data_IF_623770121870
#
_entry.id   IF_623770121870
#
_cell.length_a   1.000
_cell.length_b   1.000
_cell.length_c   1.000
_cell.angle_alpha   90.00
_cell.angle_beta   90.00
_cell.angle_gamma   90.00
#
_symmetry.space_group_name_H-M   'P 1'
#
loop_
_entity.id
_entity.type
_entity.pdbx_description
1 polymer ?
#
# COMPACT_ATOMS: atom_id res chain seq x y z
N UNK A 1 16.53 6.58 9.85
CA UNK A 1 17.09 7.29 11.50
C UNK A 1 18.70 7.81 11.56
N UNK A 2 19.12 6.34 11.95
CA UNK A 2 20.82 7.02 12.23
C UNK A 2 21.48 7.38 11.12
N UNK A 3 21.28 6.97 9.27
CA UNK A 3 22.01 7.23 8.68
C UNK A 3 21.78 8.73 8.07
N UNK A 4 20.34 8.89 8.47
CA UNK A 4 20.37 10.24 7.78
C UNK A 4 20.57 11.38 9.18
N UNK A 5 20.72 11.00 10.31
CA UNK A 5 21.32 12.52 10.93
C UNK A 5 22.55 11.88 11.28
N UNK A 6 23.08 11.01 10.84
CA UNK A 6 24.55 11.29 10.66
C UNK A 6 24.92 11.80 9.34
N UNK A 7 24.24 11.64 8.34
CA UNK A 7 24.72 12.98 7.26
C UNK A 7 24.18 13.93 7.19
N UNK A 8 23.20 14.59 7.93
CA UNK A 8 22.86 15.94 8.57
C UNK A 8 23.78 16.49 9.70
N UNK A 9 24.42 15.39 10.05
CA UNK A 9 25.58 16.33 11.37
C UNK A 9 26.82 16.42 10.56
N UNK A 10 26.80 15.67 9.66
CA UNK A 10 28.35 15.29 8.98
C UNK A 10 28.51 16.75 8.25
N UNK A 11 27.49 17.46 7.24
CA UNK A 11 27.40 18.23 6.39
C UNK A 11 27.52 19.74 7.42
N UNK A 12 26.54 19.92 8.67
CA UNK A 12 26.27 20.76 9.60
C UNK A 12 27.92 21.00 10.58
N UNK A 13 28.95 19.57 10.19
CA UNK A 13 30.47 19.96 11.03
C UNK A 13 31.34 20.61 9.57
N UNK A 14 31.00 20.21 8.63
CA UNK A 14 31.83 20.41 7.47
C UNK A 14 31.27 22.00 7.19
N UNK A 15 30.64 22.26 6.97
CA UNK A 15 30.35 23.95 7.10
C UNK A 15 30.64 24.62 7.99
N UNK A 16 30.50 23.97 9.41
CA UNK A 16 31.28 24.76 10.57
C UNK A 16 32.66 24.69 10.64
N UNK A 17 33.69 23.71 9.74
CA UNK A 17 34.84 23.86 9.38
C UNK A 17 35.41 24.78 8.40
N UNK A 18 34.62 24.87 7.18
CA UNK A 18 34.70 26.03 6.02
C UNK A 18 34.32 27.62 6.96
N UNK A 19 33.46 27.95 7.79
CA UNK A 19 33.20 28.92 8.60
C UNK A 19 34.27 28.89 9.38
N UNK A 20 34.70 28.10 10.37
CA UNK A 20 36.23 28.36 11.32
C UNK A 20 37.21 28.73 10.29
N UNK A 21 37.49 27.99 9.49
CA UNK A 21 38.15 27.76 8.35
C UNK A 21 38.49 29.83 7.76
N UNK A 22 37.40 30.32 7.07
CA UNK A 22 37.36 31.25 6.83
C UNK A 22 37.47 32.49 7.96
N UNK A 23 36.79 32.47 8.94
CA UNK A 23 37.12 33.62 9.56
C UNK A 23 38.16 33.57 10.43
N UNK A 24 38.87 32.20 11.05
CA UNK A 24 39.93 32.43 11.48
C UNK A 24 41.30 32.86 10.34
N UNK A 25 41.30 32.43 9.41
CA UNK A 25 41.83 33.24 7.72
C UNK A 25 41.96 34.78 7.55
N UNK A 26 40.66 35.38 8.01
CA UNK A 26 40.36 36.11 7.24
C UNK A 26 40.93 37.16 8.56
N UNK A 27 40.32 37.21 9.95
CA UNK A 27 40.74 37.89 10.75
C UNK A 27 42.05 37.68 11.39
N UNK A 28 43.08 36.81 11.04
CA UNK A 28 44.45 36.42 11.26
C UNK A 28 45.40 36.98 10.51
N UNK A 29 44.61 37.04 8.73
CA UNK A 29 45.55 38.45 8.09
C UNK A 29 45.38 39.43 8.35
N UNK A 30 44.22 40.15 8.83
CA UNK A 30 43.40 41.19 8.88
C UNK A 30 44.51 41.64 10.02
N UNK A 31 44.82 41.06 11.59
CA UNK A 31 45.87 41.16 12.52
C UNK A 31 46.96 41.21 11.93
N UNK A 32 47.76 40.44 11.02
CA UNK A 32 48.80 40.75 10.17
C UNK A 32 48.95 42.00 9.50
N UNK A 33 48.03 42.88 9.29
CA UNK A 33 48.38 44.22 8.26
C UNK A 33 48.08 43.98 6.88
N UNK A 34 47.02 43.12 6.71
CA UNK A 34 46.74 43.36 4.99
C UNK A 34 45.38 43.57 5.06
N UNK A 35 45.23 44.26 3.79
CA UNK A 35 43.89 44.69 3.22
C UNK A 35 42.95 43.63 3.28
N UNK A 36 41.28 43.80 3.42
CA UNK A 36 40.64 42.86 3.56
C UNK A 36 39.98 42.46 2.34
N UNK A 37 40.20 43.46 0.92
CA UNK A 37 40.23 42.13 -0.24
C UNK A 37 41.71 41.08 -0.07
N UNK A 38 42.76 41.36 0.35
CA UNK A 38 43.90 40.71 0.80
C UNK A 38 43.81 39.20 1.41
N UNK A 39 43.42 39.54 1.96
CA UNK A 39 42.55 38.81 3.66
C UNK A 39 41.85 37.56 2.92
N UNK A 40 40.94 38.22 2.85
CA UNK A 40 39.73 37.30 2.03
C UNK A 40 40.77 35.89 0.62
N UNK A 41 41.07 36.73 -0.34
CA UNK A 41 41.97 36.51 -0.95
C UNK A 41 42.91 34.95 -0.93
N UNK A 42 44.12 35.77 0.16
CA UNK A 42 45.26 34.80 0.79
C UNK A 42 44.44 33.69 1.80
N UNK A 43 42.91 33.62 2.32
CA UNK A 43 42.20 32.90 3.08
C UNK A 43 41.70 31.94 2.24
N UNK A 44 41.41 32.15 0.81
CA UNK A 44 40.84 31.20 -0.25
C UNK A 44 41.64 30.47 -0.81
N UNK A 45 42.90 31.16 -0.87
CA UNK A 45 43.71 29.97 -1.76
C UNK A 45 44.19 29.31 -0.55
N UNK A 46 44.05 28.70 0.51
CA UNK A 46 44.36 28.32 1.66
C UNK A 46 43.58 26.94 1.34
N UNK A 47 42.23 26.82 0.45
CA UNK A 47 41.52 25.64 0.35
C UNK A 47 41.73 24.82 -1.03
N UNK A 48 42.91 25.51 -1.92
CA UNK A 48 43.26 24.78 -3.30
C UNK A 48 44.29 23.95 -3.04
N UNK A 49 44.79 23.81 -1.61
CA UNK A 49 45.63 22.59 -0.80
C UNK A 49 47.34 23.54 -1.72
N UNK A 50 47.23 24.67 -1.95
CA UNK A 50 48.40 25.64 -2.14
C UNK A 50 49.23 25.87 -1.19
N UNK A 51 49.84 24.94 -0.08
CA UNK A 51 50.60 25.61 0.73
C UNK A 51 52.19 27.07 0.72
N UNK A 52 51.94 27.63 0.30
CA UNK A 52 53.22 28.36 -0.75
C UNK A 52 53.52 29.28 0.24
N UNK A 53 53.30 29.64 1.41
CA UNK A 53 53.29 30.59 2.48
C UNK A 53 54.11 30.17 3.95
N UNK A 54 54.40 31.06 4.75
CA UNK A 54 54.71 30.97 5.94
C UNK A 54 53.52 31.45 6.75
N UNK A 55 52.78 31.16 7.46
CA UNK A 55 51.62 31.30 8.56
C UNK A 55 52.28 33.15 9.08
N UNK A 56 50.93 33.90 8.81
CA UNK A 56 51.85 35.16 9.59
C UNK A 56 51.20 35.43 10.98
N UNK A 57 50.73 34.50 12.07
CA UNK A 57 50.00 33.85 13.23
C UNK A 57 49.22 32.76 13.24
N UNK A 58 49.20 32.65 14.66
CA UNK A 58 48.21 30.74 14.92
C UNK A 58 47.03 30.57 14.45
N UNK A 59 46.21 32.03 14.30
CA UNK A 59 44.98 31.94 13.50
C UNK A 59 44.69 31.77 11.85
N UNK A 60 45.88 32.54 11.16
CA UNK A 60 46.73 31.78 10.06
C UNK A 60 46.56 30.33 9.76
N UNK A 61 47.34 29.82 10.95
CA UNK A 61 47.82 28.56 10.74
C UNK A 61 46.84 27.66 11.04
N UNK A 62 45.60 27.83 12.02
CA UNK A 62 44.19 27.13 12.85
C UNK A 62 43.78 26.92 10.89
N UNK A 63 43.76 28.02 10.30
CA UNK A 63 42.85 28.17 9.33
C UNK A 63 43.35 27.39 7.89
N UNK A 64 44.77 27.15 8.15
CA UNK A 64 45.20 26.40 7.17
C UNK A 64 44.94 25.08 6.98
N UNK A 65 45.47 24.02 8.13
CA UNK A 65 44.78 23.45 8.58
C UNK A 65 43.51 22.74 8.88
N UNK A 66 42.33 23.86 8.88
CA UNK A 66 40.99 23.49 8.95
C UNK A 66 40.70 23.81 7.35
N UNK A 67 41.19 24.44 6.61
CA UNK A 67 40.66 24.14 5.24
C UNK A 67 41.61 23.14 4.34
N UNK A 68 42.45 22.90 5.15
CA UNK A 68 42.51 21.44 3.79
C UNK A 68 41.79 20.08 4.65
N UNK A 69 41.55 20.12 5.97
CA UNK A 69 40.43 18.97 6.20
C UNK A 69 39.47 18.80 5.80
N UNK A 70 38.47 20.54 5.23
CA UNK A 70 37.66 20.91 4.57
C UNK A 70 37.74 20.40 3.32
N UNK A 71 38.40 20.61 2.38
CA UNK A 71 39.25 20.43 1.15
C UNK A 71 39.24 18.85 0.97
N UNK A 72 40.07 18.26 1.81
CA UNK A 72 39.90 16.47 1.58
C UNK A 72 38.28 15.93 1.72
N UNK A 73 37.88 16.43 3.03
CA UNK A 73 36.34 15.95 2.95
C UNK A 73 35.47 15.85 2.24
N UNK A 74 35.44 17.33 1.13
CA UNK A 74 34.89 17.86 0.29
C UNK A 74 35.32 16.61 -0.76
N UNK A 75 36.59 16.53 -1.08
CA UNK A 75 36.56 15.98 -2.19
C UNK A 75 36.04 14.10 -1.83
N UNK A 76 36.31 13.70 -0.78
CA UNK A 76 35.71 12.20 -0.72
C UNK A 76 34.53 12.49 -0.83
N UNK A 77 33.85 13.41 -0.66
CA UNK A 77 32.58 13.30 -0.81
C UNK A 77 32.15 13.37 -2.18
N UNK A 78 32.64 14.43 -3.06
CA UNK A 78 32.56 14.13 -4.25
C UNK A 78 32.50 12.72 -5.18
N UNK A 79 33.56 12.35 -4.84
CA UNK A 79 34.66 10.93 -5.13
C UNK A 79 33.62 9.63 -4.58
N UNK A 80 33.21 9.62 -3.36
CA UNK A 80 32.23 8.46 -3.16
C UNK A 80 30.98 8.71 -3.42
N UNK A 81 30.40 10.16 -3.98
CA UNK A 81 28.97 10.33 -4.75
C UNK A 81 29.01 9.80 -5.96
N UNK A 82 30.23 10.24 -7.18
CA UNK A 82 30.58 9.58 -8.28
C UNK A 82 30.65 8.30 -8.18
N UNK A 83 31.14 7.52 -7.47
CA UNK A 83 31.37 5.74 -7.26
C UNK A 83 29.84 5.17 -7.17
N UNK A 84 28.92 6.02 -6.19
CA UNK A 84 27.47 5.75 -5.67
C UNK A 84 26.22 5.32 -7.52
N UNK A 85 26.85 6.50 -7.65
CA UNK A 85 26.22 7.02 -8.96
C UNK A 85 26.36 5.77 -10.17
N UNK A 86 28.29 5.61 -10.20
CA UNK A 86 28.28 5.00 -11.02
C UNK A 86 27.79 3.10 -10.37
N UNK A 87 28.42 3.07 -9.30
CA UNK A 87 27.31 1.64 -8.76
C UNK A 87 26.34 1.71 -8.73
N UNK A 88 24.89 2.18 -9.01
CA UNK A 88 23.76 2.56 -9.47
C UNK A 88 23.47 2.86 -10.71
N UNK A 89 24.69 3.22 -11.48
CA UNK A 89 24.26 2.72 -13.22
C UNK A 89 24.54 1.04 -13.75
N UNK A 90 25.35 0.50 -13.05
CA UNK A 90 25.90 -0.80 -12.69
C UNK A 90 24.53 -1.67 -12.61
N UNK A 91 24.09 -1.35 -11.04
CA UNK A 91 22.79 -2.07 -11.12
C UNK A 91 21.68 -1.85 -11.64
N UNK A 92 21.20 -0.57 -11.77
CA UNK A 92 20.29 -0.47 -13.17
C UNK A 92 20.50 -1.46 -14.68
N UNK A 93 21.92 -1.60 -14.65
CA UNK A 93 21.53 -2.27 -16.26
C UNK A 93 21.41 -3.60 -15.99
N UNK A 94 21.09 -4.25 -14.78
CA UNK A 94 21.10 -5.66 -14.24
C UNK A 94 19.22 -6.01 -14.73
N UNK A 95 19.18 -7.05 -15.23
CA UNK A 95 17.58 -7.10 -15.97
C UNK A 95 17.03 -7.32 -14.49
N UNK A 96 15.53 -7.21 -14.56
CA UNK A 96 14.54 -6.98 -13.36
C UNK A 96 15.48 -5.91 -12.46
N UNK A 97 16.09 -5.24 -12.50
CA UNK A 97 16.49 -3.70 -11.71
C UNK A 97 15.49 -3.60 -10.98
N UNK A 98 14.87 -2.71 -9.65
CA UNK A 98 14.04 -2.10 -9.43
C UNK A 98 14.36 -1.04 -8.71
N UNK A 99 14.43 -0.09 -9.39
CA UNK A 99 14.48 1.53 -8.52
C UNK A 99 13.34 2.25 -8.06
N UNK A 100 13.76 2.69 -6.62
CA UNK A 100 12.69 3.21 -5.70
C UNK A 100 12.78 4.69 -5.54
N UNK A 101 12.03 5.41 -6.01
CA UNK A 101 12.04 7.16 -5.50
C UNK A 101 11.37 7.56 -4.89
N UNK A 102 11.66 8.32 -4.05
CA UNK A 102 10.71 9.06 -3.16
C UNK A 102 12.17 9.26 -1.64
N UNK A 103 11.62 10.23 -1.42
CA UNK A 103 12.29 10.59 0.61
C UNK A 103 11.53 10.52 1.86
N UNK A 104 10.99 9.49 1.46
CA UNK A 104 9.54 9.16 2.78
C UNK A 104 9.51 7.98 3.64
N UNK A 105 8.65 7.88 4.50
CA UNK A 105 8.83 6.18 5.06
C UNK A 105 8.49 5.14 3.96
N UNK A 106 7.39 5.27 3.16
CA UNK A 106 7.13 4.01 2.20
C UNK A 106 8.50 3.84 1.26
N UNK A 107 9.42 4.89 0.73
CA UNK A 107 10.87 4.29 0.22
C UNK A 107 11.38 3.52 1.25
N UNK A 108 11.75 3.64 2.75
CA UNK A 108 12.57 3.54 3.79
C UNK A 108 11.92 1.61 4.11
N UNK A 109 10.52 1.35 3.92
CA UNK A 109 9.91 0.14 4.26
C UNK A 109 10.58 -0.63 3.04
N UNK A 110 10.03 -0.02 2.01
CA UNK A 110 10.45 -0.73 1.02
C UNK A 110 11.53 -1.27 0.73
N UNK A 111 12.93 -0.60 1.08
CA UNK A 111 14.18 -0.95 1.34
C UNK A 111 14.52 -2.22 2.22
N UNK A 112 14.24 -1.94 3.02
CA UNK A 112 14.01 -2.26 4.19
C UNK A 112 13.37 -4.18 3.98
N UNK A 113 12.43 -4.09 2.96
CA UNK A 113 11.76 -5.02 2.90
C UNK A 113 12.45 -6.00 1.75
N UNK A 114 12.76 -5.42 0.93
CA UNK A 114 13.08 -5.59 -0.11
C UNK A 114 15.10 -5.39 -0.69
N UNK A 115 16.08 -6.57 -0.16
CA UNK A 115 17.48 -6.27 -0.68
C UNK A 115 17.42 -6.21 -2.32
N UNK A 116 17.00 -6.89 -3.03
CA UNK A 116 17.32 -6.34 -4.32
C UNK A 116 16.76 -5.17 -5.18
N UNK A 117 15.61 -3.83 -3.98
CA UNK A 117 15.16 -2.81 -4.41
C UNK A 117 16.39 -1.81 -4.04
N UNK A 118 16.75 -0.57 -4.87
CA UNK A 118 17.87 0.28 -5.16
C UNK A 118 16.73 1.12 -5.01
N UNK A 119 17.89 2.50 -4.11
CA UNK A 119 17.11 3.68 -4.03
C UNK A 119 17.55 4.67 -4.78
N UNK A 120 16.89 5.48 -5.44
CA UNK A 120 17.40 6.15 -6.81
C UNK A 120 17.32 7.83 -5.94
N UNK A 121 18.74 8.22 -5.48
CA UNK A 121 18.60 8.96 -4.94
C UNK A 121 19.73 10.10 -5.35
N UNK A 122 20.31 9.26 -6.06
CA UNK A 122 21.61 10.37 -7.09
C UNK A 122 21.17 10.56 -8.26
N UNK A 123 19.78 11.16 -8.31
CA UNK A 123 19.06 11.31 -9.77
C UNK A 123 18.70 10.13 -10.77
N UNK A 124 18.22 10.39 -11.57
CA UNK A 124 18.02 9.36 -12.56
C UNK A 124 18.62 8.34 -13.13
N UNK A 125 18.47 6.72 -13.38
CA UNK A 125 19.08 5.97 -13.55
C UNK A 125 18.20 4.74 -14.53
N UNK A 126 18.49 4.41 -15.64
CA UNK A 126 18.16 3.68 -16.42
C UNK A 126 17.67 2.23 -15.88
N UNK A 127 16.63 1.50 -15.26
CA UNK A 127 16.36 0.47 -14.90
C UNK A 127 15.07 -0.05 -15.72
N UNK A 128 15.02 -1.51 -15.56
CA UNK A 128 13.63 -2.34 -16.28
C UNK A 128 12.56 -1.97 -15.27
N UNK A 129 12.47 -1.54 -14.03
CA UNK A 129 11.21 -1.00 -13.30
C UNK A 129 11.77 -0.06 -12.29
N UNK A 130 10.50 0.78 -12.31
CA UNK A 130 10.09 1.90 -10.81
C UNK A 130 9.27 2.32 -10.15
N UNK A 131 9.64 2.47 -9.40
CA UNK A 131 8.55 2.34 -8.21
C UNK A 131 8.63 3.83 -7.65
N UNK A 132 7.73 4.24 -7.85
CA UNK A 132 7.89 6.17 -7.05
C UNK A 132 6.51 6.15 -5.82
N UNK A 133 7.14 6.24 -4.74
CA UNK A 133 6.56 6.27 -3.56
C UNK A 133 6.86 8.14 -2.78
N UNK A 134 6.59 8.92 -3.47
CA UNK A 134 6.84 10.03 -2.76
C UNK A 134 5.49 10.57 -2.68
N UNK A 135 5.02 11.95 -2.52
CA UNK A 135 3.80 12.50 -2.73
C UNK A 135 3.05 12.65 -3.73
N UNK A 136 1.86 12.58 -4.21
CA UNK A 136 1.34 12.22 -5.50
C UNK A 136 1.50 13.25 -6.47
N UNK A 137 1.60 14.42 -5.90
CA UNK A 137 2.49 15.85 -6.86
C UNK A 137 3.73 15.51 -7.17
N UNK A 138 4.27 15.44 -6.72
CA UNK A 138 6.07 14.83 -6.87
C UNK A 138 6.21 13.66 -7.73
N UNK A 139 5.29 12.94 -7.22
CA UNK A 139 5.79 11.61 -8.14
C UNK A 139 5.06 12.03 -9.96
N UNK A 140 3.80 12.82 -10.17
CA UNK A 140 3.60 13.09 -11.75
C UNK A 140 4.45 14.16 -12.25
N UNK A 141 5.47 15.40 -11.43
CA UNK A 141 6.60 16.04 -11.70
C UNK A 141 7.39 15.29 -12.10
N UNK A 142 7.82 13.80 -11.35
CA UNK A 142 8.84 12.98 -11.99
C UNK A 142 8.66 12.15 -12.94
N UNK A 143 7.49 12.01 -13.45
CA UNK A 143 6.86 11.49 -14.44
C UNK A 143 7.07 12.53 -15.59
N UNK A 144 6.69 13.15 -15.47
CA UNK A 144 6.57 14.76 -16.46
C UNK A 144 8.31 14.70 -17.10
N UNK A 145 9.15 15.25 -15.83
CA UNK A 145 10.47 15.15 -16.16
C UNK A 145 11.12 14.50 -16.64
N UNK A 146 10.64 12.88 -16.63
CA UNK A 146 11.43 11.79 -16.79
C UNK A 146 10.51 10.89 -18.34
N UNK A 147 9.82 11.55 -18.63
CA UNK A 147 8.75 10.81 -19.43
C UNK A 147 9.13 10.30 -20.64
N UNK A 148 10.49 10.81 -21.57
CA UNK A 148 11.00 10.20 -22.68
C UNK A 148 11.94 8.90 -21.81
N UNK A 149 12.56 9.22 -21.18
CA UNK A 149 13.28 7.98 -20.37
C UNK A 149 12.49 6.86 -19.83
N UNK A 150 11.27 6.86 -19.66
CA UNK A 150 10.70 6.41 -18.97
C UNK A 150 9.62 5.61 -20.31
N UNK A 151 9.95 5.91 -21.00
CA UNK A 151 8.94 5.66 -22.56
C UNK A 151 9.31 4.01 -22.52
N UNK A 152 8.76 2.59 -22.47
CA UNK A 152 8.69 1.37 -22.83
C UNK A 152 8.98 0.67 -21.42
N UNK A 153 9.10 1.45 -19.89
CA UNK A 153 9.75 0.98 -19.12
C UNK A 153 8.61 0.39 -17.64
N UNK A 154 8.90 -0.20 -17.17
CA UNK A 154 7.65 -0.64 -16.02
C UNK A 154 7.47 0.77 -14.91
N UNK A 155 6.53 1.48 -14.84
CA UNK A 155 6.60 2.43 -13.69
C UNK A 155 5.35 1.51 -13.09
N UNK A 156 5.51 1.77 -11.72
CA UNK A 156 4.77 1.35 -10.24
C UNK A 156 5.03 3.39 -9.67
N UNK A 157 3.43 3.63 -9.42
CA UNK A 157 3.11 5.15 -8.91
C UNK A 157 2.26 5.14 -7.73
N UNK A 158 2.52 5.06 -6.62
CA UNK A 158 2.06 5.09 -5.87
C UNK A 158 0.93 5.88 -5.78
N UNK A 159 0.09 6.18 -5.53
CA UNK A 159 -0.99 7.30 -5.87
C UNK A 159 -2.20 7.08 -4.53
N UNK A 160 -3.14 8.15 -3.84
CA UNK A 160 -4.10 8.39 -2.99
C UNK A 160 -5.06 8.54 -3.05
N UNK A 161 -5.19 9.69 -4.27
CA UNK A 161 -6.78 9.91 -5.33
C UNK A 161 -7.21 9.79 -6.33
N UNK A 162 -5.77 9.29 -7.25
CA UNK A 162 -5.95 9.49 -8.71
C UNK A 162 -6.41 7.27 -8.84
N UNK A 163 -7.32 7.30 -9.26
CA UNK A 163 -7.87 6.05 -10.15
C UNK A 163 -6.75 5.67 -11.43
N UNK A 164 -6.77 4.32 -11.33
CA UNK A 164 -5.61 3.75 -12.14
C UNK A 164 -6.18 4.14 -13.96
N UNK A 165 -7.54 4.52 -13.85
CA UNK A 165 -7.83 5.16 -14.95
C UNK A 165 -7.01 6.35 -15.70
N UNK A 166 -6.25 7.21 -15.05
CA UNK A 166 -6.25 8.60 -15.53
C UNK A 166 -4.46 8.08 -16.30
N UNK A 167 -4.32 7.33 -16.09
CA UNK A 167 -2.67 7.21 -16.91
C UNK A 167 -3.10 6.22 -18.15
N UNK A 168 -3.15 6.65 -18.96
CA UNK A 168 -3.55 5.90 -20.76
C UNK A 168 -1.95 4.77 -20.88
N UNK A 169 -1.08 5.14 -20.28
CA UNK A 169 0.04 4.30 -20.94
C UNK A 169 0.12 2.74 -20.35
N UNK A 170 0.29 1.90 -21.36
CA UNK A 170 -0.06 0.45 -20.67
C UNK A 170 1.39 -0.13 -19.59
N UNK A 171 2.45 0.88 -19.50
CA UNK A 171 3.64 0.99 -18.87
C UNK A 171 3.35 1.50 -17.24
N UNK A 172 2.23 2.43 -17.78
CA UNK A 172 2.53 2.72 -15.84
C UNK A 172 1.06 2.36 -15.08
N UNK A 173 1.72 1.98 -13.88
CA UNK A 173 0.26 1.38 -12.39
C UNK A 173 0.35 2.26 -11.51
N UNK A 174 -0.36 2.78 -11.22
CA UNK A 174 -0.91 3.22 -10.12
C UNK A 174 -1.38 2.38 -8.71
N UNK A 175 -1.02 2.38 -7.66
CA UNK A 175 -1.54 1.95 -6.82
C UNK A 175 -1.52 2.61 -5.50
N UNK A 176 -2.48 1.93 -4.76
CA UNK A 176 -2.47 2.46 -3.44
C UNK A 176 -2.29 1.37 -2.18
N UNK A 177 -1.34 1.74 -1.30
CA UNK A 177 -1.12 1.26 -0.59
C UNK A 177 -2.74 0.57 0.51
N UNK A 178 -3.09 1.47 0.78
CA UNK A 178 -4.38 0.83 1.83
C UNK A 178 -4.93 -0.33 1.17
N UNK A 179 -5.79 0.14 -0.46
CA UNK A 179 -6.18 -1.03 -1.36
C UNK A 179 -5.25 -2.24 -1.05
N UNK A 180 -3.96 -2.33 -1.12
CA UNK A 180 -2.97 -3.38 -1.50
C UNK A 180 -3.66 -4.29 0.17
N UNK A 181 -3.18 -3.07 0.81
CA UNK A 181 -3.18 -3.66 2.63
C UNK A 181 -4.79 -4.12 2.79
N UNK A 182 -5.90 -3.27 2.53
CA UNK A 182 -6.96 -4.27 2.66
C UNK A 182 -7.35 -5.71 2.30
N UNK A 183 -6.84 -5.76 0.67
CA UNK A 183 -6.82 -7.31 0.40
C UNK A 183 -5.86 -7.96 0.51
N UNK A 184 -4.57 -8.00 1.14
CA UNK A 184 -3.56 -8.55 2.11
C UNK A 184 -4.20 -9.00 3.45
N UNK A 185 -4.88 -8.29 3.75
CA UNK A 185 -6.00 -8.33 5.52
C UNK A 185 -6.70 -9.23 5.09
N UNK A 186 -7.46 -9.40 4.42
CA UNK A 186 -8.81 -10.65 4.15
C UNK A 186 -8.26 -12.34 3.80
N UNK A 187 -6.61 -12.08 3.20
CA UNK A 187 -6.13 -13.21 3.20
C UNK A 187 -5.51 -13.55 4.19
N UNK A 188 -5.44 -13.27 5.19
CA UNK A 188 -4.72 -13.96 6.16
C UNK A 188 -5.49 -13.55 7.40
N UNK A 189 -6.66 -12.51 7.64
CA UNK A 189 -7.73 -12.29 8.39
C UNK A 189 -9.42 -13.08 7.65
N UNK A 190 -9.35 -14.12 6.74
CA UNK A 190 -10.74 -14.41 6.72
C UNK A 190 -11.43 -14.97 7.67
N UNK A 191 -12.25 -15.62 7.40
CA UNK A 191 -14.15 -15.61 8.35
C UNK A 191 -14.44 -17.11 7.34
N UNK A 192 -13.05 -17.70 6.93
CA UNK A 192 -13.80 -19.23 6.00
C UNK A 192 -14.26 -19.76 6.92
N UNK A 193 -13.53 -20.03 8.42
CA UNK A 193 -13.94 -21.11 9.57
C UNK A 193 -14.63 -21.12 9.71
N UNK A 194 -15.42 -20.13 9.81
CA UNK A 194 -16.49 -19.67 10.74
C UNK A 194 -17.60 -19.40 9.54
N UNK A 195 -17.97 -19.68 8.46
CA UNK A 195 -18.57 -19.27 7.30
C UNK A 195 -19.84 -20.37 7.45
N UNK A 196 -19.93 -21.73 8.32
CA UNK A 196 -21.00 -22.33 8.27
C UNK A 196 -20.75 -23.26 9.79
N UNK A 197 -22.26 -23.96 10.25
CA UNK A 197 -22.39 -24.38 11.43
C UNK A 197 -21.74 -25.66 11.28
N UNK A 198 -22.22 -26.26 12.24
CA UNK A 198 -21.13 -27.84 12.41
C UNK A 198 -22.65 -28.78 11.51
N UNK A 199 -23.56 -28.18 10.88
CA UNK A 199 -24.99 -28.80 10.41
C UNK A 199 -24.13 -28.45 8.78
N UNK A 200 -23.33 -27.42 8.13
CA UNK A 200 -23.37 -27.00 7.33
C UNK A 200 -24.29 -25.90 6.60
N UNK A 201 -24.67 -25.26 7.49
CA UNK A 201 -25.70 -24.52 7.35
C UNK A 201 -24.72 -22.77 7.42
N UNK A 202 -25.05 -21.86 5.97
CA UNK A 202 -24.49 -20.69 6.13
C UNK A 202 -24.68 -19.94 7.26
N UNK A 203 -23.50 -19.49 8.48
CA UNK A 203 -23.71 -18.41 9.13
C UNK A 203 -24.16 -17.12 8.61
N UNK A 204 -25.15 -16.74 9.56
CA UNK A 204 -24.86 -15.09 9.74
C UNK A 204 -23.10 -14.50 10.56
N UNK A 205 -22.47 -13.86 10.04
CA UNK A 205 -21.47 -13.32 10.65
C UNK A 205 -21.31 -11.67 11.00
N UNK A 206 -20.85 -11.53 11.71
CA UNK A 206 -20.77 -9.91 12.35
C UNK A 206 -19.43 -9.41 12.33
N UNK A 207 -18.85 -8.08 11.57
CA UNK A 207 -17.98 -7.90 11.74
C UNK A 207 -17.84 -6.18 12.27
N UNK A 208 -17.34 -5.90 13.31
CA UNK A 208 -16.90 -4.80 13.81
C UNK A 208 -15.77 -3.84 13.41
N UNK A 209 -15.84 -2.76 12.66
CA UNK A 209 -14.71 -2.39 11.90
C UNK A 209 -14.76 -0.21 13.18
N UNK A 210 -14.03 -0.65 13.72
CA UNK A 210 -13.76 0.66 14.60
C UNK A 210 -12.13 1.54 13.96
N UNK A 211 -12.45 2.86 13.85
CA UNK A 211 -11.40 3.79 13.06
C UNK A 211 -12.07 3.62 11.60
N UNK A 212 -11.88 5.23 11.45
CA UNK A 212 -12.55 5.38 9.50
C UNK A 212 -10.99 6.10 8.80
N UNK A 213 -11.40 6.18 7.84
CA UNK A 213 -10.47 7.10 6.79
C UNK A 213 -9.99 6.18 5.57
N UNK A 214 -9.02 6.01 5.05
CA UNK A 214 -8.95 5.54 3.77
C UNK A 214 -8.79 3.96 3.72
N UNK A 215 -8.03 3.44 4.93
CA UNK A 215 -7.31 1.94 5.11
C UNK A 215 -8.73 1.71 5.90
N UNK A 216 -9.54 1.85 6.33
CA UNK A 216 -11.03 1.98 6.97
C UNK A 216 -11.73 0.99 5.86
N UNK A 217 -11.79 2.06 5.38
CA UNK A 217 -12.65 1.72 3.49
C UNK A 217 -12.31 0.66 3.00
N UNK A 218 -11.16 0.52 2.43
CA UNK A 218 -10.43 -0.41 1.90
C UNK A 218 -10.47 -1.59 2.42
N UNK A 219 -9.99 -1.91 3.68
CA UNK A 219 -10.80 -2.81 4.13
C UNK A 219 -12.00 -3.83 4.60
N UNK A 220 -12.76 -2.58 4.56
CA UNK A 220 -14.27 -2.84 3.97
C UNK A 220 -14.67 -3.31 2.63
N UNK A 221 -14.12 -2.60 2.03
CA UNK A 221 -14.12 -3.21 -0.02
C UNK A 221 -13.97 -4.80 0.31
N UNK A 222 -12.44 -4.69 0.33
CA UNK A 222 -12.20 -5.96 0.30
C UNK A 222 -12.89 -7.19 1.40
N UNK A 223 -13.61 -6.59 2.23
CA UNK A 223 -14.12 -7.84 3.11
C UNK A 223 -15.31 -8.27 2.57
N UNK A 224 -16.66 -7.03 2.15
CA UNK A 224 -17.16 -7.65 1.02
C UNK A 224 -17.28 -8.35 0.05
N UNK A 225 -16.22 -8.00 -0.57
CA UNK A 225 -15.37 -9.05 -1.66
C UNK A 225 -14.75 -10.44 -1.13
N UNK A 226 -13.65 -10.79 -0.25
CA UNK A 226 -14.18 -11.48 0.42
C UNK A 226 -14.18 -12.57 1.36
N UNK A 227 -15.18 -12.53 1.56
CA UNK A 227 -16.22 -12.74 2.79
C UNK A 227 -17.72 -13.13 2.23
N UNK A 228 -17.84 -12.99 0.71
CA UNK A 228 -18.80 -13.21 -0.19
C UNK A 228 -19.63 -14.66 -0.35
N UNK A 229 -18.84 -15.12 0.62
CA UNK A 229 -19.21 -17.00 0.85
C UNK A 229 -19.95 -17.24 2.06
N UNK A 230 -20.64 -16.09 2.98
CA UNK A 230 -21.51 -15.94 4.03
C UNK A 230 -22.03 -14.68 3.81
N UNK A 231 -23.65 -14.98 4.68
CA UNK A 231 -24.16 -13.80 5.15
C UNK A 231 -23.41 -12.77 6.33
N UNK A 232 -22.58 -11.63 5.53
CA UNK A 232 -21.33 -10.78 6.94
C UNK A 232 -22.13 -9.71 6.97
N UNK A 233 -22.27 -8.95 8.30
CA UNK A 233 -23.10 -7.49 8.49
C UNK A 233 -21.92 -6.49 8.77
N UNK A 234 -21.33 -5.48 8.48
CA UNK A 234 -20.40 -5.43 8.79
C UNK A 234 -21.21 -3.65 9.98
N UNK A 235 -20.38 -3.47 11.01
CA UNK A 235 -20.68 -2.53 11.77
C UNK A 235 -19.49 -1.44 11.85
N UNK A 236 -19.73 0.00 11.55
CA UNK A 236 -18.56 0.74 11.21
C UNK A 236 -18.39 1.54 12.37
N UNK A 237 -17.78 1.92 12.58
CA UNK A 237 -17.50 3.22 13.94
C UNK A 237 -16.61 4.28 13.54
N UNK A 238 -16.93 5.38 13.19
CA UNK A 238 -16.21 6.42 13.07
C UNK A 238 -16.16 7.53 11.96
N UNK A 239 -16.13 8.37 11.68
CA UNK A 239 -16.37 9.21 10.76
C UNK A 239 -16.44 8.95 9.05
N UNK A 240 -17.52 7.95 8.92
CA UNK A 240 -17.93 7.81 7.83
C UNK A 240 -18.73 8.19 6.43
N UNK A 241 -19.35 9.58 6.95
CA UNK A 241 -20.02 10.63 6.59
C UNK A 241 -20.62 10.42 4.96
N UNK A 242 -19.06 11.07 4.78
CA UNK A 242 -18.94 10.83 3.36
C UNK A 242 -19.34 9.56 2.33
N UNK A 243 -18.82 8.46 3.24
CA UNK A 243 -18.76 7.05 2.55
C UNK A 243 -20.70 6.69 2.41
N UNK A 244 -20.97 7.31 3.22
CA UNK A 244 -22.32 6.57 3.55
C UNK A 244 -23.34 7.56 2.38
N UNK A 245 -23.18 8.79 2.38
CA UNK A 245 -23.43 9.60 1.33
C UNK A 245 -23.46 9.39 0.07
N UNK A 246 -22.42 8.68 -0.30
CA UNK A 246 -21.89 8.04 -1.50
C UNK A 246 -22.34 6.81 -1.91
N UNK A 247 -22.95 6.29 -0.90
CA UNK A 247 -23.18 4.62 -1.05
C UNK A 247 -24.66 4.66 -0.89
N UNK A 248 -25.25 5.71 -0.01
CA UNK A 248 -26.49 5.57 0.68
C UNK A 248 -27.64 4.83 -0.23
N UNK A 249 -27.49 4.32 -1.58
CA UNK A 249 -28.33 3.61 -1.88
C UNK A 249 -28.43 2.01 -1.82
N UNK A 250 -27.20 1.96 -1.56
CA UNK A 250 -26.84 0.43 -1.46
C UNK A 250 -25.63 0.26 -0.17
N UNK A 251 -25.91 0.80 0.80
CA UNK A 251 -26.00 0.55 2.38
C UNK A 251 -26.75 -0.59 2.89
N UNK A 252 -28.10 -0.65 3.21
CA UNK A 252 -28.69 -2.18 3.24
C UNK A 252 -28.46 -3.42 2.28
N UNK A 253 -28.60 -3.08 0.57
CA UNK A 253 -28.03 -4.26 0.17
C UNK A 253 -26.65 -5.00 0.40
N UNK A 254 -25.69 -3.88 0.72
CA UNK A 254 -23.90 -4.47 1.48
C UNK A 254 -23.82 -4.66 2.54
N UNK A 255 -25.18 -5.08 3.17
CA UNK A 255 -25.06 -5.14 4.67
C UNK A 255 -24.65 -4.41 5.93
N UNK A 256 -24.40 -3.51 5.33
CA UNK A 256 -23.35 -2.28 6.19
C UNK A 256 -24.15 -1.52 7.07
N UNK A 257 -23.98 -1.25 8.29
CA UNK A 257 -24.28 -0.66 9.59
C UNK A 257 -23.62 0.69 9.58
N UNK A 258 -23.68 2.11 9.65
CA UNK A 258 -22.76 3.23 9.87
C UNK A 258 -23.42 3.34 11.49
N UNK A 259 -21.95 3.79 12.00
CA UNK A 259 -22.60 4.53 13.20
C UNK A 259 -21.62 5.79 13.48
N UNK A 260 -22.35 6.97 13.78
CA UNK A 260 -21.72 8.40 13.72
C UNK A 260 -21.06 8.74 14.98
N UNK A 261 -21.53 8.04 16.33
CA UNK A 261 -21.29 7.92 17.70
C UNK A 261 -19.99 6.96 17.65
N UNK A 262 -18.96 6.99 19.19
CA UNK A 262 -18.00 5.89 19.57
C UNK A 262 -19.09 4.42 19.76
N UNK A 263 -18.29 3.34 19.57
CA UNK A 263 -18.47 2.23 19.84
C UNK A 263 -19.06 1.79 20.89
N UNK A 264 -18.78 2.63 21.78
CA UNK A 264 -19.28 2.41 23.28
C UNK A 264 -20.62 2.24 23.78
N UNK A 265 -21.37 3.21 22.58
CA UNK A 265 -22.96 3.43 22.98
C UNK A 265 -23.63 2.02 22.15
N UNK A 266 -22.68 1.01 21.49
CA UNK A 266 -23.36 -0.09 20.77
C UNK A 266 -22.52 -1.60 21.27
N UNK A 267 -21.99 -1.38 22.41
CA UNK A 267 -21.39 -2.51 23.20
C UNK A 267 -21.50 -3.95 22.96
N UNK A 268 -23.26 -4.23 23.00
CA UNK A 268 -23.84 -5.19 22.62
C UNK A 268 -23.52 -5.68 21.23
N UNK A 269 -23.35 -5.03 20.21
CA UNK A 269 -22.85 -5.23 18.92
C UNK A 269 -21.16 -5.99 19.46
N UNK A 270 -20.55 -4.99 19.78
CA UNK A 270 -18.63 -5.53 19.61
C UNK A 270 -18.89 -6.83 20.41
N UNK A 271 -19.62 -6.94 21.86
CA UNK A 271 -19.87 -8.30 22.09
C UNK A 271 -20.30 -9.63 20.94
N UNK A 272 -20.78 -9.39 20.28
CA UNK A 272 -21.72 -10.33 19.70
C UNK A 272 -20.79 -10.30 18.13
N UNK A 273 -19.52 -9.31 18.04
CA UNK A 273 -18.79 -9.67 16.81
C UNK A 273 -17.99 -10.83 16.19
N UNK A 274 -18.09 -11.77 15.30
CA UNK A 274 -17.06 -12.57 15.22
C UNK A 274 -15.74 -12.19 15.10
N UNK A 275 -15.49 -10.83 14.99
CA UNK A 275 -14.46 -10.02 14.73
C UNK A 275 -14.30 -9.09 14.72
N UNK A 276 -13.69 -7.98 15.53
CA UNK A 276 -13.13 -6.39 15.32
C UNK A 276 -11.98 -6.05 15.10
N UNK A 277 -12.26 -5.89 14.17
CA UNK A 277 -11.41 -4.67 13.56
C UNK A 277 -11.04 -3.56 14.02
N UNK A 278 -9.76 -2.82 14.35
CA UNK A 278 -9.21 -1.83 14.64
C UNK A 278 -8.59 -1.26 13.31
N UNK A 279 -8.98 -0.32 12.82
CA UNK A 279 -8.47 0.60 11.63
C UNK A 279 -7.25 1.29 12.27
N UNK A 280 -6.07 1.86 11.55
CA UNK A 280 -5.17 2.76 11.91
C UNK A 280 -5.65 4.37 12.68
N UNK A 281 -5.80 4.41 13.64
CA UNK A 281 -6.28 6.20 14.43
C UNK A 281 -5.81 5.51 15.72
N UNK A 282 -5.94 7.65 16.40
CA UNK A 282 -5.62 7.86 17.47
C UNK A 282 -5.63 6.62 18.56
N UNK A 283 -4.45 6.63 19.96
CA UNK A 283 -5.05 5.90 21.13
C UNK A 283 -5.72 4.47 20.61
N UNK A 284 -4.96 3.70 19.82
CA UNK A 284 -5.40 2.28 19.34
C UNK A 284 -4.69 1.44 20.81
N UNK A 285 -4.11 1.59 21.79
CA UNK A 285 -3.59 0.65 22.91
C UNK A 285 -4.66 1.19 24.23
N UNK A 286 -4.94 2.21 23.77
CA UNK A 286 -6.04 2.58 24.81
C UNK A 286 -7.22 1.27 24.29
N UNK A 287 -7.71 1.70 23.35
CA UNK A 287 -9.13 1.26 22.60
C UNK A 287 -9.05 -0.20 22.97
N UNK A 288 -8.27 -0.88 22.92
CA UNK A 288 -7.93 -2.60 22.54
C UNK A 288 -7.89 -2.93 24.54
N UNK A 289 -7.37 -2.14 25.08
CA UNK A 289 -7.49 -2.29 26.66
C UNK A 289 -8.64 -2.33 26.95
N UNK A 290 -9.79 -1.32 26.78
CA UNK A 290 -11.04 -1.16 26.82
C UNK A 290 -12.08 -2.37 26.43
N UNK A 291 -11.57 -3.06 25.23
CA UNK A 291 -12.64 -3.79 24.23
C UNK A 291 -12.06 -4.90 25.71
N UNK A 292 -10.64 -5.04 25.51
CA UNK A 292 -10.50 -6.47 26.74
C UNK A 292 -10.88 -6.43 27.93
N UNK A 293 -11.66 -5.13 28.59
CA UNK A 293 -11.87 -5.23 29.50
C UNK A 293 -13.59 -5.72 29.65
N UNK A 294 -14.51 -4.94 28.15
CA UNK A 294 -15.55 -5.68 28.66
C UNK A 294 -15.84 -7.21 28.07
N UNK A 295 -15.40 -7.51 27.47
CA UNK A 295 -15.12 -8.91 26.83
C UNK A 295 -13.61 -9.59 26.05
N UNK A 296 -12.99 -10.69 27.14
CA UNK A 296 -12.03 -11.64 27.09
C UNK A 296 -12.15 -12.06 26.14
N UNK A 297 -13.22 -12.48 25.49
CA UNK A 297 -13.45 -13.47 24.21
C UNK A 297 -13.49 -13.11 23.01
N UNK A 298 -12.88 -11.47 22.80
CA UNK A 298 -13.33 -10.73 21.45
C UNK A 298 -11.90 -11.28 20.68
N UNK A 299 -12.26 -11.12 19.20
CA UNK A 299 -11.47 -11.48 18.33
C UNK A 299 -11.01 -10.15 17.65
N UNK A 300 -10.02 -9.68 17.79
CA UNK A 300 -9.54 -8.58 17.95
C UNK A 300 -8.40 -8.18 17.16
N UNK A 301 -8.39 -7.69 15.32
CA UNK A 301 -7.28 -7.70 14.46
C UNK A 301 -6.99 -6.14 14.55
N UNK A 302 -5.63 -5.70 15.16
CA UNK A 302 -5.25 -4.31 15.19
C UNK A 302 -4.91 -4.30 13.79
N UNK A 303 -4.98 -2.93 13.35
CA UNK A 303 -4.17 -2.46 11.87
C UNK A 303 -2.93 -1.46 12.46
N UNK A 304 -1.63 -1.79 12.11
CA UNK A 304 -1.02 -1.09 12.81
C UNK A 304 0.23 -0.51 12.20
N UNK A 305 0.76 0.46 11.93
CA UNK A 305 1.91 1.15 11.57
C UNK A 305 3.41 0.60 12.30
N UNK A 306 3.06 0.77 13.26
CA UNK A 306 4.13 1.01 14.43
C UNK A 306 5.80 0.13 14.31
N UNK A 307 6.36 0.49 14.90
CA UNK A 307 7.85 0.05 14.54
C UNK A 307 7.80 -0.63 16.41
N UNK A 308 7.20 -1.38 16.69
CA UNK A 308 6.86 -2.08 17.73
C UNK A 308 5.69 -2.77 18.20
N UNK A 309 5.33 -3.63 17.48
CA UNK A 309 4.00 -4.29 17.60
C UNK A 309 4.09 -5.58 18.56
N UNK A 310 5.22 -5.86 18.08
CA UNK A 310 5.79 -7.53 19.46
C UNK A 310 5.96 -6.98 20.68
N UNK A 311 6.77 -5.87 21.28
CA UNK A 311 6.39 -5.13 22.66
C UNK A 311 5.44 -4.81 22.87
N UNK A 312 4.91 -4.10 22.04
CA UNK A 312 3.38 -3.35 22.72
C UNK A 312 2.02 -4.70 22.94
N UNK A 313 2.45 -5.72 21.61
CA UNK A 313 1.45 -7.21 21.92
C UNK A 313 1.83 -7.97 23.92
N UNK A 314 3.18 -7.48 23.94
CA UNK A 314 3.63 -8.55 24.88
C UNK A 314 3.50 -7.36 26.10
N UNK A 315 3.63 -6.01 26.31
CA UNK A 315 2.74 -5.29 27.12
C UNK A 315 1.24 -5.20 27.81
N UNK A 316 0.70 -5.24 26.56
CA UNK A 316 -0.65 -5.83 26.89
C UNK A 316 -0.65 -6.79 26.98
N UNK A 317 -0.10 -7.68 26.83
CA UNK A 317 -0.48 -9.52 27.45
C UNK A 317 -0.03 -10.33 28.76
N UNK A 318 0.67 -8.89 29.33
CA UNK A 318 1.38 -8.88 30.42
C UNK A 318 0.43 -7.88 31.92
N UNK A 319 -0.48 -7.54 30.90
CA UNK A 319 -1.02 -6.70 31.81
C UNK A 319 -2.05 -7.83 32.65
N UNK A 320 -2.11 -7.64 33.58
CA UNK A 320 -2.51 -8.25 34.61
C UNK A 320 -4.50 -8.12 34.67
N UNK A 321 -4.82 -6.93 34.28
CA UNK A 321 -6.33 -6.45 33.98
C UNK A 321 -6.93 -7.16 33.47
N UNK A 322 -7.19 -8.22 32.95
CA UNK A 322 -7.79 -9.43 32.07
C UNK A 322 -6.81 -10.22 31.15
N UNK A 323 -6.90 -11.61 31.49
CA UNK A 323 -6.39 -13.42 31.05
C UNK A 323 -6.51 -12.84 29.06
N UNK A 324 -6.02 -11.54 28.52
CA UNK A 324 -5.80 -11.85 27.14
C UNK A 324 -5.94 -12.75 26.61
N UNK A 325 -6.48 -13.56 25.75
CA UNK A 325 -5.85 -14.90 25.58
C UNK A 325 -4.86 -14.34 24.10
N UNK A 326 -3.90 -15.09 23.93
CA UNK A 326 -2.65 -14.17 22.79
C UNK A 326 -3.15 -14.80 21.58
N UNK A 327 -4.26 -15.53 21.35
CA UNK A 327 -5.08 -15.65 19.96
C UNK A 327 -5.79 -14.50 19.83
N UNK A 328 -6.71 -13.77 20.71
CA UNK A 328 -7.76 -13.15 20.40
C UNK A 328 -7.37 -11.74 20.19
N UNK A 329 -5.73 -11.41 20.89
CA UNK A 329 -5.25 -10.25 20.05
C UNK A 329 -4.20 -10.52 18.61
N UNK A 330 -4.58 -10.05 17.89
CA UNK A 330 -3.81 -10.07 16.25
C UNK A 330 -3.19 -8.76 16.17
N UNK A 331 -2.02 -8.28 15.77
CA UNK A 331 -1.18 -7.30 15.15
C UNK A 331 -1.21 -7.25 13.27
N UNK A 332 -1.90 -6.31 12.71
CA UNK A 332 -1.54 -6.55 11.19
C UNK A 332 -0.66 -5.25 10.90
N UNK A 333 0.39 -5.94 10.58
CA UNK A 333 1.44 -4.36 10.32
C UNK A 333 0.90 -4.44 8.79
N UNK A 334 0.35 -3.47 8.14
CA UNK A 334 -0.63 -2.97 7.24
C UNK A 334 0.28 -2.61 5.97
N UNK A 335 1.62 -1.15 6.80
CA UNK A 335 2.19 -0.46 5.71
C UNK A 335 3.68 -1.29 5.41
N UNK A 336 3.99 -2.28 6.63
CA UNK A 336 5.04 -3.04 6.03
C UNK A 336 4.46 -4.50 4.88
N UNK A 337 3.33 -4.83 5.44
CA UNK A 337 2.78 -5.85 4.09
C UNK A 337 2.26 -5.24 3.04
N UNK A 338 1.75 -4.19 2.72
CA UNK A 338 1.66 -3.82 1.43
C UNK A 338 3.19 -2.93 1.04
N UNK A 339 4.01 -2.46 1.34
CA UNK A 339 5.30 -1.93 0.80
C UNK A 339 6.45 -3.49 0.59
N UNK A 340 5.98 -3.63 -0.04
CA UNK A 340 6.42 -4.83 -1.07
C UNK A 340 6.49 -5.13 -2.05
N UNK A 341 7.67 -5.60 -3.11
CA UNK A 341 8.01 -5.27 -4.47
C UNK A 341 6.83 -6.79 -4.82
N UNK A 342 6.58 -7.76 -3.98
CA UNK A 342 5.31 -8.58 -4.49
C UNK A 342 4.53 -7.77 -4.40
N UNK A 343 3.97 -7.00 -3.45
CA UNK A 343 2.82 -7.27 -3.48
C UNK A 343 2.47 -5.52 -4.58
N UNK A 344 3.02 -4.73 -4.59
CA UNK A 344 3.03 -3.43 -5.54
C UNK A 344 2.92 -4.17 -7.26
N UNK A 345 4.09 -5.45 -6.99
CA UNK A 345 3.74 -5.65 -8.76
C UNK A 345 2.66 -7.37 -9.11
N UNK A 346 2.26 -7.04 -7.98
CA UNK A 346 1.40 -8.36 -8.43
C UNK A 346 -0.15 -8.89 -9.04
N UNK A 347 -0.33 -7.33 -9.60
CA UNK A 347 -1.03 -7.39 -10.74
C UNK A 347 -0.40 -7.77 -12.28
N UNK A 348 1.22 -7.24 -12.08
CA UNK A 348 2.27 -7.66 -13.21
C UNK A 348 2.66 -9.21 -13.33
N UNK A 349 2.45 -9.76 -12.22
CA UNK A 349 2.62 -11.29 -11.69
C UNK A 349 1.40 -11.82 -12.23
N UNK A 350 0.46 -11.56 -11.77
CA UNK A 350 -0.72 -12.25 -11.91
C UNK A 350 -0.75 -12.60 -13.10
N UNK A 351 -0.66 -11.57 -14.16
CA UNK A 351 -1.42 -11.50 -15.97
C UNK A 351 0.01 -11.94 -16.60
N UNK A 352 1.85 -12.21 -16.07
CA UNK A 352 2.75 -12.11 -16.98
C UNK A 352 3.69 -13.75 -16.27
N UNK A 353 3.31 -14.18 -15.18
CA UNK A 353 4.66 -15.15 -14.85
C UNK A 353 3.45 -16.69 -14.31
N UNK A 354 4.00 -17.64 -14.48
CA UNK A 354 3.71 -19.00 -14.15
C UNK A 354 4.28 -19.73 -13.10
N UNK A 355 3.93 -19.46 -11.46
CA UNK A 355 3.84 -20.31 -10.22
C UNK A 355 3.42 -21.77 -10.52
N UNK A 356 3.97 -22.03 -9.26
CA UNK A 356 3.23 -23.80 -9.62
C UNK A 356 2.35 -23.41 -8.74
N UNK A 357 1.45 -22.52 -7.73
CA UNK A 357 -0.19 -22.45 -7.64
C UNK A 357 -0.62 -21.41 -8.80
N UNK A 358 0.17 -21.01 -9.83
CA UNK A 358 -0.05 -20.41 -11.21
C UNK A 358 -0.86 -21.42 -11.91
N UNK A 359 -0.53 -22.44 -12.30
CA UNK A 359 -0.68 -23.49 -13.27
C UNK A 359 -2.06 -24.06 -13.53
N UNK A 360 -3.13 -23.63 -12.45
CA UNK A 360 -4.22 -23.98 -12.84
C UNK A 360 -5.16 -23.32 -13.64
N UNK A 361 -5.09 -21.91 -13.07
CA UNK A 361 -6.00 -21.28 -13.64
C UNK A 361 -5.36 -20.70 -15.26
N UNK A 362 -4.97 -21.55 -16.11
CA UNK A 362 -4.47 -21.46 -17.49
C UNK A 362 -5.35 -21.08 -18.34
N UNK A 363 -6.79 -21.01 -17.81
CA UNK A 363 -8.03 -20.91 -19.37
C UNK A 363 -8.49 -19.90 -19.02
N UNK A 364 -8.96 -19.58 -17.77
CA UNK A 364 -9.65 -17.93 -17.41
C UNK A 364 -8.32 -16.92 -17.52
N UNK A 365 -7.06 -17.06 -17.11
CA UNK A 365 -5.97 -15.91 -17.20
C UNK A 365 -5.64 -15.84 -18.76
N UNK A 366 -5.93 -16.59 -19.75
CA UNK A 366 -5.28 -16.79 -21.15
C UNK A 366 -6.38 -15.88 -21.46
N UNK A 367 -8.20 -16.04 -21.33
CA UNK A 367 -8.87 -15.36 -21.92
C UNK A 367 -8.59 -13.76 -21.40
N UNK A 368 -8.30 -13.48 -19.76
CA UNK A 368 -7.93 -12.31 -19.50
C UNK A 368 -6.86 -11.68 -19.82
N UNK A 369 -6.01 -12.60 -20.33
CA UNK A 369 -4.98 -11.39 -21.08
C UNK A 369 -5.18 -11.28 -22.25
N UNK A 370 -5.75 -12.16 -23.06
CA UNK A 370 -6.42 -11.89 -24.52
C UNK A 370 -6.85 -10.46 -24.22
N UNK A 371 -7.57 -10.21 -23.35
CA UNK A 371 -8.78 -9.09 -23.40
C UNK A 371 -8.54 -7.77 -22.78
N UNK A 372 -7.22 -7.98 -22.08
CA UNK A 372 -6.70 -7.35 -21.31
C UNK A 372 -6.47 -5.54 -21.41
N UNK A 373 -5.56 -5.77 -22.87
CA UNK A 373 -5.38 -3.99 -23.36
C UNK A 373 -7.12 -3.69 -23.79
N UNK A 374 -7.73 -4.12 -23.64
CA UNK A 374 -8.97 -3.14 -24.36
C UNK A 374 -10.30 -3.23 -23.26
N UNK A 375 -9.85 -3.81 -22.11
CA UNK A 375 -10.65 -3.71 -20.83
C UNK A 375 -10.51 -1.94 -20.25
N UNK A 376 -11.49 -1.24 -20.05
CA UNK A 376 -11.28 -0.14 -19.08
C UNK A 376 -11.30 -0.78 -17.67
N UNK A 377 -10.85 0.07 -16.93
CA UNK A 377 -9.69 -0.24 -15.44
C UNK A 377 -11.00 -0.76 -14.43
N UNK A 378 -12.68 -0.30 -14.62
CA UNK A 378 -13.47 -0.77 -13.94
C UNK A 378 -13.58 -2.69 -13.96
N UNK A 379 -13.24 -2.86 -15.60
CA UNK A 379 -13.48 -4.31 -15.83
C UNK A 379 -12.66 -5.12 -15.22
N UNK A 380 -11.15 -4.44 -15.62
CA UNK A 380 -10.14 -5.10 -15.01
C UNK A 380 -9.75 -5.53 -13.75
N UNK A 381 -10.27 -4.18 -12.60
CA UNK A 381 -10.86 -4.75 -11.23
C UNK A 381 -11.43 -5.58 -11.06
N UNK A 382 -12.54 -5.42 -11.97
CA UNK A 382 -13.80 -7.25 -12.05
C UNK A 382 -12.88 -8.22 -12.09
N UNK A 383 -12.02 -8.61 -12.92
CA UNK A 383 -11.17 -9.60 -13.52
C UNK A 383 -10.03 -9.78 -12.17
N UNK A 384 -9.42 -9.48 -11.47
CA UNK A 384 -8.59 -9.26 -10.56
C UNK A 384 -9.32 -9.97 -9.15
N UNK A 385 -11.16 -9.36 -8.92
CA UNK A 385 -11.51 -9.67 -8.00
C UNK A 385 -12.14 -11.16 -8.53
N UNK A 386 -12.10 -11.84 -9.57
CA UNK A 386 -12.36 -12.96 -9.76
C UNK A 386 -11.35 -14.00 -9.73
N UNK A 387 -9.89 -13.43 -9.62
CA UNK A 387 -9.16 -14.38 -9.92
C UNK A 387 -8.62 -14.40 -8.27
N UNK A 388 -9.09 -13.78 -7.60
CA UNK A 388 -9.11 -14.22 -6.54
C UNK A 388 -10.35 -15.02 -5.29
N UNK A 389 -11.14 -15.02 -6.44
CA UNK A 389 -12.12 -16.20 -5.70
C UNK A 389 -11.81 -17.50 -6.02
N UNK A 390 -10.39 -17.89 -6.45
CA UNK A 390 -10.49 -19.03 -7.04
C UNK A 390 -9.36 -19.77 -5.25
N UNK A 391 -8.89 -18.48 -5.03
CA UNK A 391 -8.06 -18.82 -3.73
C UNK A 391 -9.32 -19.37 -2.58
N UNK A 392 -10.68 -18.62 -2.35
CA UNK A 392 -11.28 -18.59 -1.51
C UNK A 392 -12.01 -19.40 -2.00
N UNK A 393 -12.60 -20.75 -3.49
CA UNK A 393 -13.15 -21.92 -3.06
C UNK A 393 -11.85 -22.73 -2.49
N UNK A 394 -10.55 -22.59 -3.05
CA UNK A 394 -9.92 -23.51 -2.15
C UNK A 394 -9.24 -24.04 -0.72
N UNK A 395 -9.86 -22.50 -0.01
CA UNK A 395 -9.91 -22.46 1.22
C UNK A 395 -11.17 -23.29 1.25
N UNK A 396 -12.07 -22.82 1.40
CA UNK A 396 -13.20 -23.21 1.50
C UNK A 396 -13.17 -24.92 1.16
N UNK A 397 -13.13 -25.37 0.34
CA UNK A 397 -12.78 -26.66 0.16
C UNK A 397 -12.26 -27.37 1.00
N UNK A 398 -11.46 -26.13 1.01
CA UNK A 398 -10.09 -27.68 2.91
C UNK A 398 -10.60 -27.29 3.71
N UNK A 399 -11.66 -26.58 3.99
CA UNK A 399 -12.35 -26.02 5.29
C UNK A 399 -13.69 -26.81 5.32
N UNK A 400 -14.71 -27.50 4.41
CA UNK A 400 -16.11 -27.31 4.52
C UNK A 400 -16.11 -28.27 3.08
N UNK A 401 -15.61 -29.07 2.32
CA UNK A 401 -15.52 -29.60 1.32
C UNK A 401 -17.20 -29.95 0.73
N UNK A 402 -17.17 -31.16 2.08
CA UNK A 402 -18.65 -31.64 1.94
C UNK A 402 -19.80 -30.64 1.23
N UNK A 403 -19.57 -29.01 1.62
CA UNK A 403 -20.98 -28.36 1.61
C UNK A 403 -20.52 -27.58 0.81
N UNK A 404 -19.49 -27.33 -0.24
CA UNK A 404 -19.11 -26.24 -1.15
C UNK A 404 -19.68 -27.19 -2.52
N UNK A 405 -20.51 -26.91 -3.12
CA UNK A 405 -20.94 -27.09 -4.04
C UNK A 405 -20.85 -26.39 -5.46
N UNK A 406 -21.00 -26.90 -6.68
CA UNK A 406 -21.15 -25.82 -7.85
C UNK A 406 -22.15 -25.02 -7.49
N UNK A 407 -23.04 -25.27 -7.45
CA UNK A 407 -24.67 -24.12 -7.27
C UNK A 407 -24.03 -23.31 -6.04
N UNK A 408 -23.24 -23.81 -4.57
CA UNK A 408 -23.02 -22.61 -3.84
C UNK A 408 -21.81 -21.80 -4.64
N UNK A 409 -20.87 -22.27 -5.13
CA UNK A 409 -19.85 -21.40 -5.81
C UNK A 409 -20.32 -20.46 -6.53
N UNK A 410 -21.25 -20.48 -7.24
CA UNK A 410 -22.53 -20.04 -8.27
C UNK A 410 -22.62 -18.99 -7.29
N UNK A 411 -23.66 -19.28 -6.42
CA UNK A 411 -24.15 -17.86 -5.35
C UNK A 411 -22.98 -16.94 -5.14
N UNK A 412 -22.16 -17.57 -4.43
CA UNK A 412 -20.62 -17.14 -3.83
C UNK A 412 -20.46 -15.69 -4.82
N UNK A 413 -20.21 -16.72 -6.51
CA UNK A 413 -19.67 -15.64 -7.46
C UNK A 413 -20.80 -14.14 -7.52
N UNK A 414 -21.85 -14.57 -8.26
CA UNK A 414 -23.01 -13.95 -8.02
C UNK A 414 -23.01 -12.82 -7.00
N UNK A 415 -23.54 -12.96 -5.56
CA UNK A 415 -22.80 -12.08 -4.66
C UNK A 415 -21.67 -11.22 -4.64
N UNK A 416 -20.72 -11.88 -4.70
CA UNK A 416 -19.44 -10.91 -4.87
C UNK A 416 -19.22 -9.84 -6.23
N UNK A 417 -19.84 -10.28 -7.36
CA UNK A 417 -20.21 -9.08 -8.69
C UNK A 417 -21.17 -8.50 -8.05
N UNK A 418 -22.59 -8.88 -7.29
CA UNK A 418 -23.29 -7.52 -6.80
C UNK A 418 -22.62 -6.36 -5.92
N UNK A 419 -22.19 -7.35 -4.91
CA UNK A 419 -21.00 -6.17 -3.94
C UNK A 419 -19.81 -5.26 -4.40
N UNK A 420 -19.59 -6.33 -5.58
CA UNK A 420 -18.38 -5.03 -6.04
C UNK A 420 -19.00 -4.03 -7.22
N UNK A 421 -20.15 -4.47 -8.01
CA UNK A 421 -21.24 -3.31 -8.66
C UNK A 421 -21.62 -2.58 -7.35
N UNK A 422 -22.33 -2.88 -6.63
CA UNK A 422 -23.28 -2.01 -5.64
C UNK A 422 -22.23 -0.76 -4.89
N UNK A 423 -20.90 -1.56 -4.56
CA UNK A 423 -19.67 -0.40 -4.09
C UNK A 423 -19.10 0.57 -4.68
N UNK A 424 -19.28 0.23 -6.47
CA UNK A 424 -18.92 1.78 -6.94
C UNK A 424 -20.41 2.30 -7.91
N UNK A 425 -21.43 2.08 -6.77
CA UNK A 425 -22.79 2.49 -7.36
C UNK A 425 -23.14 2.55 -8.42
N UNK A 426 -23.05 0.82 -8.94
CA UNK A 426 -23.92 0.44 -9.66
C UNK A 426 -25.34 0.10 -9.52
N UNK A 427 -26.63 0.83 -10.66
CA UNK A 427 -27.61 0.72 -9.88
C UNK A 427 -28.03 -0.86 -11.05
N UNK A 428 -29.45 -1.40 -10.36
CA UNK A 428 -30.24 -2.47 -11.25
C UNK A 428 -30.90 -1.62 -12.21
N UNK A 429 -31.34 -2.52 -13.58
CA UNK A 429 -32.21 -1.80 -14.72
C UNK A 429 -32.72 -2.86 -15.22
N UNK A 430 -33.80 -3.18 -15.27
CA UNK A 430 -34.17 -4.12 -16.56
C UNK A 430 -33.43 -4.25 -17.97
N UNK A 431 -33.45 -2.64 -18.12
CA UNK A 431 -33.49 -2.43 -19.64
C UNK A 431 -32.18 -1.13 -19.16
N UNK A 432 -30.97 -1.97 -19.02
CA UNK A 432 -30.08 -0.63 -18.62
C UNK A 432 -29.29 0.58 -20.26
N UNK A 433 -29.58 -0.29 -20.99
CA UNK A 433 -29.97 0.84 -22.46
C UNK A 433 -30.92 0.83 -23.51
N UNK A 434 -31.63 1.93 -22.90
CA UNK A 434 -32.99 1.76 -24.15
C UNK A 434 -32.75 1.61 -25.79
N UNK A 435 -31.70 2.41 -26.19
CA UNK A 435 -30.80 1.60 -27.55
C UNK A 435 -30.84 0.30 -27.85
N UNK A 436 -30.50 -0.63 -27.19
CA UNK A 436 -30.14 -1.84 -27.04
C UNK A 436 -30.85 -2.64 -25.99
N UNK A 437 -32.01 -3.45 -26.13
CA UNK A 437 -32.98 -4.42 -25.21
C UNK A 437 -31.82 -5.23 -25.12
N UNK A 438 -30.65 -5.75 -25.46
CA UNK A 438 -29.97 -6.80 -25.31
C UNK A 438 -28.79 -6.49 -24.45
N UNK A 439 -28.91 -5.39 -23.97
CA UNK A 439 -27.18 -4.78 -23.48
C UNK A 439 -27.87 -5.35 -21.82
N UNK A 440 -26.69 -5.31 -21.19
CA UNK A 440 -26.43 -6.33 -20.08
C UNK A 440 -25.81 -5.38 -18.96
N UNK A 441 -25.46 -4.09 -19.63
CA UNK A 441 -24.75 -2.51 -18.88
C UNK A 441 -25.24 -1.37 -19.56
N UNK A 442 -24.74 -0.39 -19.13
CA UNK A 442 -24.89 1.03 -19.25
C UNK A 442 -23.44 1.41 -18.48
N UNK A 443 -22.43 1.52 -19.20
CA UNK A 443 -21.47 2.27 -17.96
C UNK A 443 -21.38 3.55 -17.73
N UNK A 444 -22.09 4.49 -18.84
CA UNK A 444 -22.05 5.71 -18.43
C UNK A 444 -22.98 6.25 -17.64
N UNK A 445 -24.40 5.53 -17.10
CA UNK A 445 -25.21 5.74 -16.65
C UNK A 445 -25.45 4.59 -15.50
N UNK A 446 -24.03 3.15 -15.02
CA UNK A 446 -23.89 2.97 -14.30
C UNK A 446 -25.12 1.89 -13.82
N UNK A 447 -25.72 1.29 -14.51
CA UNK A 447 -26.87 0.38 -14.99
C UNK A 447 -26.22 -1.46 -15.37
N UNK A 448 -26.82 -2.06 -14.40
CA UNK A 448 -26.57 -3.56 -15.13
C UNK A 448 -27.54 -4.50 -14.13
N UNK A 449 -28.25 -5.33 -15.56
CA UNK A 449 -29.10 -6.03 -15.33
C UNK A 449 -29.17 -6.98 -14.29
N UNK A 450 -28.27 -7.71 -14.25
CA UNK A 450 -27.75 -8.92 -13.33
C UNK A 450 -28.01 -8.47 -12.05
N UNK A 451 -28.12 -6.99 -10.97
CA UNK A 451 -27.68 -6.62 -9.88
C UNK A 451 -29.59 -6.64 -9.18
N UNK A 452 -29.44 -8.41 -8.72
CA UNK A 452 -30.87 -8.91 -8.37
C UNK A 452 -30.09 -10.11 -7.80
N UNK A 453 -31.11 -10.76 -6.89
CA UNK A 453 -31.00 -12.11 -6.20
C UNK A 453 -30.75 -13.03 -7.51
N UNK A 454 -29.97 -14.29 -7.11
CA UNK A 454 -29.97 -14.85 -8.08
C UNK A 454 -30.72 -15.64 -8.83
N UNK A 455 -31.51 -16.12 -7.88
CA UNK A 455 -32.96 -16.87 -7.97
C UNK A 455 -34.19 -15.88 -9.10
N UNK A 456 -33.86 -14.54 -9.00
CA UNK A 456 -34.40 -13.56 -10.11
C UNK A 456 -33.49 -13.72 -11.50
N UNK A 457 -32.53 -14.56 -11.71
CA UNK A 457 -32.28 -14.52 -12.82
C UNK A 457 -32.78 -15.38 -14.05
N UNK A 458 -32.93 -15.16 -14.96
CA UNK A 458 -32.93 -16.37 -16.06
C UNK A 458 -32.08 -17.34 -16.11
N UNK A 459 -31.95 -18.37 -16.79
CA UNK A 459 -31.20 -19.21 -17.07
C UNK A 459 -29.99 -18.91 -17.66
N UNK A 460 -30.70 -18.20 -18.66
CA UNK A 460 -29.63 -17.78 -20.19
C UNK A 460 -28.35 -16.78 -19.17
N UNK A 461 -29.19 -15.48 -18.27
CA UNK A 461 -28.03 -15.50 -17.34
C UNK A 461 -27.25 -15.94 -16.42
N UNK A 462 -27.85 -16.83 -15.95
CA UNK A 462 -26.91 -17.98 -15.00
C UNK A 462 -25.99 -18.85 -15.82
N UNK A 463 -26.28 -19.03 -16.98
CA UNK A 463 -25.36 -19.72 -17.96
C UNK A 463 -24.12 -19.31 -17.80
N UNK A 464 -23.80 -17.71 -18.08
CA UNK A 464 -22.61 -16.80 -18.19
C UNK A 464 -22.38 -17.04 -17.12
N UNK A 465 -22.10 -17.24 -15.80
CA UNK A 465 -21.48 -16.91 -14.51
C UNK A 465 -21.30 -18.55 -14.37
N UNK A 466 -22.50 -19.48 -14.21
CA UNK A 466 -22.02 -21.26 -14.55
C UNK A 466 -20.61 -21.32 -15.29
N UNK A 467 -20.33 -20.78 -16.31
CA UNK A 467 -19.38 -21.06 -17.33
C UNK A 467 -17.98 -20.62 -16.37
N UNK A 468 -18.34 -19.35 -15.89
CA UNK A 468 -16.79 -18.83 -14.94
C UNK A 468 -16.76 -19.95 -13.78
N UNK A 469 -17.67 -20.15 -13.16
CA UNK A 469 -17.78 -21.17 -12.25
C UNK A 469 -16.66 -22.41 -12.79
N UNK A 470 -17.36 -22.91 -13.61
CA UNK A 470 -16.47 -24.28 -14.09
C UNK A 470 -15.27 -24.03 -14.59
N UNK A 471 -14.88 -22.78 -15.20
CA UNK A 471 -13.61 -22.34 -15.47
C UNK A 471 -12.54 -22.53 -13.96
N UNK A 472 -13.05 -22.25 -12.68
CA UNK A 472 -12.56 -21.56 -11.88
C UNK A 472 -12.50 -23.68 -11.09
N UNK A 473 -13.04 -24.21 -11.29
CA UNK A 473 -13.42 -25.70 -10.40
C UNK A 473 -12.44 -26.76 -11.40
N UNK A 474 -12.47 -26.19 -12.69
CA UNK A 474 -11.25 -27.51 -13.69
C UNK A 474 -10.23 -26.45 -13.69
N UNK A 475 -9.65 -25.47 -13.27
CA UNK A 475 -8.78 -24.89 -13.26
C UNK A 475 -7.69 -25.77 -11.65
#
# INVERSE_FOLDING_TARGET
MKKEKTQNIFMIILNSLLAAALICGIVGQLIAGETVSNSVFKTLMMFTLAFFWDPANVLVDIARYLAAIFTFSAIITIVFSAFQILLDRIRGARKNSTFIYGDNESSKILLDNDKKAIHGIHGFVSADNYILVDDEEKNLIFLMEHRDQLKGKRVFMQTESLPNVLFSDANLKAFCVEEIAGREFWKRYDLIRQAYDENGNPRKLTVALIGWGKLGEQILYYGLLANSFADVTFHIFGDSHIFEMLHADHLDDLHIKAYEKDWYDNIDVIKRSDMVIIAEQENQIRLISELFLISAELRVVVCSSFRGDVENKKLLLQNKAGDIPEENLTFFNWRKTAHSLEAVQREEKLLNTGSDDMIRQKGLRRKIREEWDSLDTFKRYAYLNLLDLHRIYDELRKAWGNFVTEDELLRILHVRLCNYYWYHNWNYSAHPDPDDPMADENPKKRLQKRLRPLEDLSEKEKEIEKRIVKDIVES
#
